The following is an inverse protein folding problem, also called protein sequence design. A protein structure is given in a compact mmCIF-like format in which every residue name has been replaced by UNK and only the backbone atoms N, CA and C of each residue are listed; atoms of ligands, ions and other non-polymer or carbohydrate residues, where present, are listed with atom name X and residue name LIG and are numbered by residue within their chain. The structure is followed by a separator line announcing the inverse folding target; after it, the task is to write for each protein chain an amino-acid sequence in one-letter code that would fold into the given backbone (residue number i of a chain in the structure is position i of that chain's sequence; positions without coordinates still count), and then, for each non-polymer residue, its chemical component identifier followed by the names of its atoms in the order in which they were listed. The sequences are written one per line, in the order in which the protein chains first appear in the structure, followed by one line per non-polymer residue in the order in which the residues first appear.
data_IF_332346070817
#
_entry.id   IF_332346070817
#
_cell.length_a   1.000
_cell.length_b   1.000
_cell.length_c   1.000
_cell.angle_alpha   90.00
_cell.angle_beta   90.00
_cell.angle_gamma   90.00
#
_symmetry.space_group_name_H-M   'P 1'
#
loop_
_entity.id
_entity.type
_entity.pdbx_description
1 polymer ?
#
# COMPACT_ATOMS: atom_id res chain seq x y z
N UNK A 1 16.27 22.44 28.82
CA UNK A 1 15.25 21.48 29.45
C UNK A 1 13.99 21.90 28.62
N UNK A 2 14.41 22.21 27.19
CA UNK A 2 12.91 22.52 26.66
C UNK A 2 13.10 21.19 25.28
N UNK A 3 13.47 20.08 25.16
CA UNK A 3 13.58 19.15 24.69
C UNK A 3 12.82 17.72 25.01
N UNK A 4 12.23 17.37 26.67
CA UNK A 4 11.72 16.72 26.83
C UNK A 4 10.06 16.89 26.89
N UNK A 5 9.61 17.87 26.19
CA UNK A 5 7.87 18.63 25.92
C UNK A 5 7.36 18.05 25.23
N UNK A 6 8.33 17.81 23.59
CA UNK A 6 7.76 17.22 22.40
C UNK A 6 7.50 16.19 22.15
N UNK A 7 8.21 15.22 23.14
CA UNK A 7 7.92 13.77 23.35
C UNK A 7 6.40 13.12 23.70
N UNK A 8 6.02 14.14 24.67
CA UNK A 8 4.68 13.61 25.53
C UNK A 8 3.13 14.34 25.15
N UNK A 9 3.43 15.47 23.66
CA UNK A 9 2.46 15.44 23.46
C UNK A 9 2.16 14.33 21.79
N UNK A 10 2.91 13.66 20.74
CA UNK A 10 2.70 12.77 20.42
C UNK A 10 1.87 11.27 20.92
N UNK A 11 2.36 10.96 22.08
CA UNK A 11 1.79 10.10 23.01
C UNK A 11 0.11 9.91 23.38
N UNK A 12 0.18 11.60 23.43
CA UNK A 12 -1.61 11.78 23.93
C UNK A 12 -2.80 11.67 22.57
N UNK A 13 -2.28 11.74 21.35
CA UNK A 13 -2.91 11.82 20.24
C UNK A 13 -3.38 10.51 19.94
N UNK A 14 -2.77 9.14 20.11
CA UNK A 14 -2.88 7.49 19.59
C UNK A 14 -3.82 7.09 20.44
N UNK A 15 -4.33 7.51 21.61
CA UNK A 15 -5.31 6.95 22.90
C UNK A 15 -6.45 7.79 22.57
N UNK A 16 -6.92 8.65 21.86
CA UNK A 16 -8.30 9.28 21.64
C UNK A 16 -9.16 8.65 20.23
N UNK A 17 -8.46 8.02 19.41
CA UNK A 17 -9.50 7.30 18.79
C UNK A 17 -9.86 5.45 18.64
N UNK A 18 -9.82 5.40 20.08
CA UNK A 18 -10.15 3.88 20.49
C UNK A 18 -11.81 3.96 20.96
N UNK A 19 -12.20 5.18 20.93
CA UNK A 19 -13.52 5.07 21.83
C UNK A 19 -14.65 4.98 20.63
N UNK A 20 -14.40 5.44 19.49
CA UNK A 20 -15.83 5.74 18.80
C UNK A 20 -16.83 4.87 17.83
N UNK A 21 -16.36 3.50 17.73
CA UNK A 21 -16.54 1.92 17.35
C UNK A 21 -17.66 1.69 17.91
N UNK A 22 -18.67 1.65 19.20
CA UNK A 22 -19.89 1.32 19.40
C UNK A 22 -21.24 2.20 19.64
N UNK A 23 -21.43 2.71 18.70
CA UNK A 23 -22.77 3.49 18.54
C UNK A 23 -22.87 4.10 17.60
N UNK A 24 -24.03 3.95 16.39
CA UNK A 24 -24.33 4.04 15.42
C UNK A 24 -24.36 5.91 15.43
N UNK A 25 -23.14 6.47 15.64
CA UNK A 25 -22.92 7.95 15.39
C UNK A 25 -22.47 8.10 13.95
N UNK A 26 -22.96 9.41 13.06
CA UNK A 26 -22.07 10.06 12.04
C UNK A 26 -20.66 9.82 12.16
N UNK A 27 -20.05 9.02 11.47
CA UNK A 27 -18.47 9.34 11.42
C UNK A 27 -18.20 10.83 11.23
N UNK A 28 -17.58 10.98 12.71
CA UNK A 28 -16.87 12.19 12.34
C UNK A 28 -15.37 11.80 11.07
N UNK A 29 -15.58 12.69 9.76
CA UNK A 29 -13.94 12.83 9.23
C UNK A 29 -13.12 12.12 9.78
N UNK A 30 -12.36 11.41 9.24
CA UNK A 30 -10.89 11.73 9.84
C UNK A 30 -10.18 13.04 9.05
N UNK A 31 -9.43 13.29 10.20
CA UNK A 31 -8.65 14.66 10.27
C UNK A 31 -8.22 14.26 8.57
N UNK A 32 -8.27 15.14 7.98
CA UNK A 32 -7.86 15.36 6.28
C UNK A 32 -6.04 14.93 6.48
N UNK A 33 -5.92 13.95 5.84
CA UNK A 33 -4.52 13.03 5.46
C UNK A 33 -3.84 14.43 4.50
N UNK A 34 -4.41 15.36 3.96
CA UNK A 34 -3.69 16.43 3.62
C UNK A 34 -2.75 17.10 4.48
N UNK A 35 -3.60 17.16 5.69
CA UNK A 35 -2.67 17.85 7.16
C UNK A 35 -1.54 17.21 7.36
N UNK A 36 -1.24 15.82 7.32
CA UNK A 36 -0.23 14.39 7.50
C UNK A 36 0.34 14.38 6.27
N UNK A 37 -0.23 14.58 5.32
CA UNK A 37 1.27 14.33 4.19
C UNK A 37 2.01 16.15 4.02
N UNK A 38 1.13 17.23 3.87
CA UNK A 38 1.80 18.24 4.02
C UNK A 38 2.42 18.91 5.76
N UNK A 39 2.30 17.88 6.76
CA UNK A 39 2.69 18.24 7.71
C UNK A 39 4.25 17.38 7.48
N UNK A 40 4.00 16.53 7.48
CA UNK A 40 5.08 15.20 7.46
C UNK A 40 6.31 16.06 6.17
N UNK A 41 5.88 16.61 4.85
CA UNK A 41 6.99 17.40 4.09
C UNK A 41 6.93 18.72 4.71
N UNK A 42 6.23 19.68 5.69
CA UNK A 42 6.61 20.76 6.01
C UNK A 42 8.18 20.61 7.11
N UNK A 43 7.33 19.39 8.04
CA UNK A 43 8.84 18.48 8.66
C UNK A 43 10.02 18.22 8.18
N UNK A 44 10.02 17.51 7.08
CA UNK A 44 11.15 17.46 6.17
C UNK A 44 11.82 18.75 5.93
N UNK A 45 11.31 19.17 5.04
CA UNK A 45 11.75 20.51 4.32
C UNK A 45 12.32 21.53 5.50
N UNK A 46 11.40 21.78 6.32
CA UNK A 46 11.79 22.77 7.31
C UNK A 46 13.10 22.82 8.58
N UNK A 47 13.30 21.36 8.57
CA UNK A 47 14.82 20.91 9.73
C UNK A 47 15.56 20.01 9.43
N UNK A 48 15.63 19.73 7.77
CA UNK A 48 16.66 19.01 7.63
C UNK A 48 16.77 17.69 8.77
N UNK A 49 15.65 17.47 9.22
CA UNK A 49 15.38 16.71 10.20
C UNK A 49 15.93 14.49 10.26
N UNK A 50 16.06 14.22 9.03
CA UNK A 50 16.38 13.55 8.40
C UNK A 50 18.08 13.66 7.44
N UNK A 51 18.86 14.04 7.96
CA UNK A 51 19.94 14.46 6.83
C UNK A 51 20.65 13.34 6.14
N UNK A 52 21.07 11.95 6.64
CA UNK A 52 21.94 10.96 6.61
C UNK A 52 20.64 10.00 5.82
N UNK A 53 19.57 9.76 6.18
CA UNK A 53 18.19 9.33 5.27
C UNK A 53 18.15 9.89 4.12
N UNK A 54 17.91 11.05 3.80
CA UNK A 54 18.13 12.04 2.36
C UNK A 54 19.22 11.57 1.63
N UNK A 55 20.89 11.97 2.35
CA UNK A 55 21.71 11.72 1.67
C UNK A 55 22.15 9.92 0.94
N UNK A 56 21.59 8.78 1.84
CA UNK A 56 21.25 7.82 1.36
C UNK A 56 20.12 7.64 0.26
N UNK A 57 19.11 8.04 0.28
CA UNK A 57 18.21 8.79 -0.74
C UNK A 57 18.48 9.00 -2.35
N UNK A 58 19.46 9.97 -2.26
CA UNK A 58 20.33 10.62 -3.61
C UNK A 58 21.10 9.51 -3.82
N UNK A 59 22.18 8.82 -3.58
CA UNK A 59 22.82 7.41 -3.60
C UNK A 59 21.75 6.74 -4.55
N UNK A 60 20.69 6.26 -3.71
CA UNK A 60 19.58 5.10 -4.41
C UNK A 60 18.81 5.18 -5.58
N UNK A 61 18.65 6.78 -5.81
CA UNK A 61 17.45 7.21 -6.71
C UNK A 61 18.80 7.18 -8.18
N UNK A 62 20.04 7.72 -7.55
CA UNK A 62 20.92 7.61 -9.10
C UNK A 62 21.80 6.16 -9.17
N UNK A 63 21.43 4.87 -8.13
CA UNK A 63 21.97 3.87 -8.59
C UNK A 63 23.41 3.56 -7.93
N UNK A 64 23.86 4.55 -7.27
CA UNK A 64 24.89 4.56 -6.81
C UNK A 64 25.38 3.75 -5.89
N UNK A 65 26.95 3.31 -5.15
CA UNK A 65 26.91 2.78 -4.04
C UNK A 65 27.20 4.05 -2.85
N UNK A 66 26.76 2.98 -1.81
CA UNK A 66 26.09 4.29 -0.49
C UNK A 66 27.74 4.37 0.27
N UNK A 67 28.08 5.48 0.53
CA UNK A 67 29.10 6.28 0.74
C UNK A 67 29.57 5.50 2.39
N UNK A 68 30.62 4.85 2.69
CA UNK A 68 31.07 4.43 3.81
C UNK A 68 30.65 2.85 3.92
N UNK A 69 29.59 2.28 3.03
CA UNK A 69 28.92 1.01 2.75
C UNK A 69 28.58 0.58 4.50
N UNK A 70 27.62 1.47 4.47
CA UNK A 70 26.82 0.98 5.84
C UNK A 70 25.95 -0.57 6.22
N UNK A 71 26.00 -0.94 5.41
CA UNK A 71 25.74 -2.88 4.88
C UNK A 71 26.88 -3.61 5.15
N UNK A 72 28.05 -3.24 5.45
CA UNK A 72 29.47 -3.88 5.30
C UNK A 72 29.20 -4.69 6.49
N UNK A 73 29.03 -6.30 6.32
CA UNK A 73 28.83 -7.06 7.57
C UNK A 73 27.85 -7.35 8.53
N UNK A 74 27.10 -6.59 8.15
CA UNK A 74 25.69 -6.67 9.16
C UNK A 74 24.78 -7.60 7.64
N UNK A 75 23.92 -8.18 8.86
CA UNK A 75 22.93 -9.19 8.24
C UNK A 75 21.58 -8.53 8.28
N UNK A 76 20.93 -8.73 6.72
CA UNK A 76 19.83 -8.09 6.38
C UNK A 76 18.64 -9.46 6.71
N UNK A 77 17.49 -9.21 7.15
CA UNK A 77 16.65 -10.25 7.18
C UNK A 77 15.36 -9.65 5.87
N UNK A 78 14.72 -9.98 5.47
CA UNK A 78 13.49 -9.39 4.78
C UNK A 78 12.11 -10.80 4.61
N UNK A 79 11.33 -10.68 5.06
CA UNK A 79 9.96 -11.24 4.48
C UNK A 79 9.20 -10.54 4.23
N UNK A 80 9.31 -11.38 2.70
CA UNK A 80 8.48 -10.76 1.46
C UNK A 80 6.78 -11.61 1.84
N UNK A 81 5.45 -10.66 1.56
CA UNK A 81 4.60 -10.86 1.71
C UNK A 81 3.79 -12.33 0.86
N UNK A 82 4.88 -12.23 -0.56
CA UNK A 82 4.31 -13.54 -1.81
C UNK A 82 5.18 -13.26 -2.80
N UNK A 83 6.30 -14.28 -2.77
CA UNK A 83 7.29 -14.49 -3.64
C UNK A 83 7.05 -14.33 -5.10
N UNK A 84 5.63 -14.80 -5.91
CA UNK A 84 5.30 -15.02 -6.86
C UNK A 84 4.38 -14.17 -7.06
N UNK A 85 4.09 -13.03 -6.87
CA UNK A 85 3.49 -11.70 -7.30
C UNK A 85 3.96 -11.17 -7.81
N UNK A 86 3.68 -10.25 -8.44
CA UNK A 86 4.86 -9.36 -9.88
C UNK A 86 4.83 -8.37 -8.79
N UNK A 87 3.84 -7.47 -8.47
CA UNK A 87 4.38 -6.89 -7.30
C UNK A 87 5.65 -6.73 -6.34
N UNK A 88 5.16 -7.74 -5.41
CA UNK A 88 6.34 -8.56 -4.43
C UNK A 88 7.62 -8.91 -4.86
N UNK A 89 7.71 -9.19 -6.36
CA UNK A 89 8.45 -9.82 -7.12
C UNK A 89 9.99 -8.65 -7.40
N UNK A 90 8.97 -7.31 -7.73
CA UNK A 90 9.70 -6.06 -8.45
C UNK A 90 10.09 -5.34 -6.65
N UNK A 91 9.17 -5.35 -6.04
CA UNK A 91 10.30 -4.91 -4.49
C UNK A 91 10.94 -5.60 -3.80
N UNK A 92 11.21 -7.21 -4.38
CA UNK A 92 12.22 -7.88 -3.29
C UNK A 92 13.49 -7.99 -4.40
N UNK A 93 13.71 -7.34 -5.54
CA UNK A 93 14.51 -7.28 -6.18
C UNK A 93 15.25 -6.25 -5.84
N UNK A 94 14.56 -4.81 -6.05
CA UNK A 94 14.88 -3.28 -5.58
C UNK A 94 15.48 -3.41 -4.69
N UNK A 95 14.92 -4.13 -3.28
CA UNK A 95 15.30 -4.34 -2.07
C UNK A 95 16.73 -4.77 -2.39
N UNK A 96 17.20 -6.18 -2.49
CA UNK A 96 18.17 -6.62 -3.03
C UNK A 96 19.18 -5.59 -3.56
N UNK A 97 18.67 -5.33 -4.93
CA UNK A 97 19.69 -4.76 -5.70
C UNK A 97 20.68 -3.09 -4.85
N UNK A 98 19.54 -2.55 -4.45
CA UNK A 98 19.89 -1.10 -3.13
C UNK A 98 20.78 -1.74 -1.89
N UNK A 99 20.41 -2.37 -1.53
CA UNK A 99 21.58 -3.38 -0.51
C UNK A 99 22.41 -4.17 -0.51
N UNK A 100 22.68 -4.45 -2.26
CA UNK A 100 24.04 -4.85 -2.70
C UNK A 100 24.78 -3.10 -3.02
N UNK A 101 24.32 -2.24 -3.64
CA UNK A 101 24.91 -0.64 -2.94
C UNK A 101 25.26 -0.34 -1.90
N UNK A 102 24.31 -0.47 -0.86
CA UNK A 102 24.78 -0.17 0.33
C UNK A 102 26.13 -1.13 1.05
N UNK A 103 26.24 -2.37 0.47
CA UNK A 103 27.29 -3.30 1.09
C UNK A 103 27.10 -4.12 1.99
N UNK A 104 25.08 -4.96 1.80
CA UNK A 104 25.15 -6.08 2.17
C UNK A 104 26.03 -6.74 1.23
N UNK A 105 26.34 -8.12 1.58
CA UNK A 105 26.78 -9.34 1.17
C UNK A 105 25.63 -10.33 1.03
N UNK A 106 25.65 -11.03 -0.10
CA UNK A 106 24.36 -11.81 -0.47
C UNK A 106 24.10 -13.02 0.54
N UNK A 107 25.16 -13.29 0.93
CA UNK A 107 24.85 -14.64 1.93
C UNK A 107 24.52 -14.35 3.07
N UNK A 108 24.51 -12.85 3.69
CA UNK A 108 24.03 -12.29 4.62
C UNK A 108 22.45 -11.52 4.80
N UNK A 109 21.98 -11.68 3.50
CA UNK A 109 20.31 -11.19 3.06
C UNK A 109 19.97 -12.80 3.97
N UNK A 110 18.79 -12.62 4.75
CA UNK A 110 17.91 -13.34 4.63
C UNK A 110 16.73 -13.10 4.58
N UNK A 111 16.42 -13.84 2.81
CA UNK A 111 14.82 -13.53 2.55
C UNK A 111 13.79 -15.06 2.96
N UNK A 112 12.53 -14.49 3.22
CA UNK A 112 11.74 -15.08 3.81
C UNK A 112 10.36 -14.88 2.66
N UNK A 113 9.57 -16.49 2.18
CA UNK A 113 8.04 -15.76 1.79
C UNK A 113 6.94 -16.21 2.50
N UNK A 114 6.54 -15.09 2.94
CA UNK A 114 4.85 -15.00 3.76
C UNK A 114 3.98 -15.58 3.05
N UNK A 115 3.78 -15.78 1.76
CA UNK A 115 2.86 -16.89 1.32
C UNK A 115 1.29 -16.12 0.99
N UNK A 116 1.16 -14.97 2.06
CA UNK A 116 -0.33 -13.90 2.50
C UNK A 116 -0.78 -15.16 3.17
N UNK A 117 0.30 -15.65 4.15
CA UNK A 117 -0.53 -16.45 5.19
C UNK A 117 0.16 -16.37 6.39
N UNK A 118 -1.14 -16.15 7.15
CA UNK A 118 -0.51 -15.37 8.67
C UNK A 118 0.15 -16.49 9.59
N UNK A 119 0.04 -18.01 9.07
CA UNK A 119 0.51 -18.31 10.31
C UNK A 119 2.20 -18.87 9.54
N UNK A 120 2.19 -18.98 8.51
CA UNK A 120 3.59 -18.96 7.70
C UNK A 120 4.65 -17.67 7.89
N UNK A 121 3.66 -16.52 8.26
CA UNK A 121 4.45 -14.98 8.54
C UNK A 121 5.19 -15.39 9.68
N UNK A 122 3.79 -15.91 10.88
CA UNK A 122 4.15 -15.94 12.10
C UNK A 122 5.90 -16.72 12.40
N UNK A 123 5.26 -17.86 11.85
CA UNK A 123 6.47 -19.05 11.66
C UNK A 123 7.70 -18.30 11.14
N UNK A 124 8.07 -17.86 10.20
CA UNK A 124 9.26 -16.95 9.54
C UNK A 124 9.18 -15.86 10.49
N UNK A 125 8.76 -15.20 10.72
CA UNK A 125 9.02 -14.22 11.81
C UNK A 125 9.62 -14.85 13.02
N UNK A 126 9.53 -16.24 13.82
CA UNK A 126 10.33 -17.20 14.69
C UNK A 126 11.57 -17.57 14.50
N UNK A 127 11.67 -17.72 12.85
CA UNK A 127 13.25 -18.15 12.23
C UNK A 127 14.12 -17.23 12.05
N UNK A 128 13.62 -16.31 11.76
CA UNK A 128 14.07 -14.82 11.55
C UNK A 128 14.87 -13.98 12.47
N UNK A 129 14.52 -14.38 13.94
CA UNK A 129 14.98 -14.06 15.31
C UNK A 129 15.65 -15.08 15.59
N UNK A 130 16.03 -16.46 15.44
CA UNK A 130 16.87 -17.59 15.29
C UNK A 130 17.95 -17.27 14.64
N UNK A 131 17.95 -16.31 13.74
CA UNK A 131 19.05 -16.32 12.41
C UNK A 131 19.54 -14.59 13.20
N UNK A 132 19.11 -14.13 13.66
CA UNK A 132 19.66 -12.67 14.51
C UNK A 132 20.19 -11.89 13.33
N UNK A 133 18.91 -11.25 12.73
CA UNK A 133 19.71 -10.33 11.68
C UNK A 133 19.85 -8.77 11.96
N UNK A 134 20.72 -8.12 12.05
CA UNK A 134 21.45 -6.63 12.15
C UNK A 134 19.86 -5.71 12.06
N UNK A 135 18.91 -5.96 11.13
CA UNK A 135 17.64 -5.33 11.01
C UNK A 135 16.92 -6.53 10.30
N UNK A 136 15.97 -6.10 10.27
CA UNK A 136 14.23 -6.85 9.50
C UNK A 136 13.51 -5.84 8.35
N UNK A 137 13.22 -6.37 7.94
CA UNK A 137 12.00 -5.57 6.96
C UNK A 137 10.95 -6.28 7.22
N UNK A 138 9.61 -6.11 7.40
CA UNK A 138 8.75 -7.13 7.42
C UNK A 138 7.72 -6.49 6.47
N UNK A 139 7.26 -6.98 5.12
CA UNK A 139 6.59 -7.27 4.47
C UNK A 139 4.88 -8.24 4.81
N UNK A 140 4.09 -7.87 5.58
CA UNK A 140 2.64 -8.95 6.08
C UNK A 140 1.31 -8.42 5.60
N UNK A 141 0.62 -8.91 4.81
CA UNK A 141 -1.16 -8.75 4.72
C UNK A 141 -1.41 -8.38 6.25
N UNK A 142 -1.35 -9.27 7.17
CA UNK A 142 -2.41 -9.36 8.23
C UNK A 142 -1.77 -8.65 9.36
N UNK A 143 -2.53 -7.71 9.74
CA UNK A 143 -2.27 -6.61 10.94
C UNK A 143 -2.05 -7.27 12.21
N UNK A 144 -2.71 -8.34 12.28
CA UNK A 144 -2.48 -9.08 13.44
C UNK A 144 -1.69 -9.78 13.94
N UNK A 145 -1.09 -10.34 12.71
CA UNK A 145 0.89 -10.88 12.45
C UNK A 145 1.38 -9.62 12.99
N UNK A 146 1.49 -8.26 12.01
CA UNK A 146 2.35 -7.47 12.64
C UNK A 146 2.54 -7.01 14.25
N UNK A 147 1.29 -7.12 14.82
CA UNK A 147 1.04 -6.56 16.54
C UNK A 147 2.20 -8.24 17.28
N UNK A 148 2.34 -9.11 16.57
CA UNK A 148 3.13 -10.09 17.22
C UNK A 148 4.66 -9.82 17.14
N UNK A 149 4.94 -9.87 15.22
CA UNK A 149 6.42 -9.79 14.65
C UNK A 149 6.58 -8.27 16.04
N UNK A 150 6.16 -7.14 16.18
CA UNK A 150 6.55 -5.82 16.64
C UNK A 150 6.91 -6.27 18.19
N UNK A 151 5.90 -6.81 19.34
CA UNK A 151 6.18 -7.40 20.12
C UNK A 151 7.53 -8.59 20.33
N UNK A 152 8.14 -9.60 19.46
CA UNK A 152 8.86 -10.44 19.38
C UNK A 152 10.35 -9.79 19.09
N UNK A 153 10.43 -8.69 18.17
CA UNK A 153 11.31 -8.03 17.76
C UNK A 153 11.73 -7.24 18.53
N UNK A 154 10.90 -5.99 19.45
CA UNK A 154 10.81 -5.06 19.97
C UNK A 154 11.97 -5.54 21.25
N UNK A 155 11.09 -6.85 22.25
CA UNK A 155 11.91 -7.77 23.16
C UNK A 155 13.49 -8.50 22.80
N UNK A 156 13.95 -8.56 21.41
CA UNK A 156 14.93 -8.90 20.94
C UNK A 156 15.64 -7.99 20.76
N UNK A 157 15.34 -6.36 20.64
CA UNK A 157 16.35 -5.90 20.76
C UNK A 157 16.84 -5.17 18.98
N UNK A 158 15.85 -6.48 18.10
CA UNK A 158 16.08 -6.25 16.80
C UNK A 158 15.48 -4.74 15.78
N UNK A 159 16.15 -3.77 15.25
CA UNK A 159 15.10 -2.81 14.63
C UNK A 159 14.30 -3.62 13.43
N UNK A 160 13.51 -3.03 13.21
CA UNK A 160 12.29 -3.52 11.68
C UNK A 160 11.53 -2.07 10.99
N UNK A 161 11.53 -2.70 9.80
CA UNK A 161 11.04 -1.38 9.19
C UNK A 161 9.65 -2.41 8.57
N UNK A 162 8.36 -1.74 8.65
CA UNK A 162 6.86 -2.48 7.96
C UNK A 162 7.07 -1.64 5.96
N UNK A 163 7.04 -2.51 5.53
CA UNK A 163 6.36 -1.99 4.15
C UNK A 163 5.03 -2.55 4.06
N UNK A 164 3.65 -1.88 3.69
CA UNK A 164 2.34 -0.93 2.74
C UNK A 164 1.63 -1.67 4.14
N UNK A 165 1.72 -2.40 5.64
CA UNK A 165 0.83 -2.79 6.30
C UNK A 165 1.55 -2.74 7.86
N UNK A 166 1.18 -1.58 8.56
CA UNK A 166 2.16 -1.13 9.40
C UNK A 166 2.15 -1.85 10.73
N UNK A 167 3.66 -1.86 11.28
CA UNK A 167 4.28 -2.56 12.28
C UNK A 167 4.01 -1.90 13.51
N UNK A 168 2.97 -2.15 14.65
CA UNK A 168 3.68 -0.94 15.80
C UNK A 168 5.30 -0.76 16.38
N UNK A 169 4.90 0.55 16.28
CA UNK A 169 6.39 0.70 16.66
C UNK A 169 7.82 0.76 15.75
N UNK A 170 7.16 0.53 14.51
CA UNK A 170 8.28 0.40 13.62
C UNK A 170 8.11 1.70 12.30
N UNK A 171 8.95 2.29 11.45
CA UNK A 171 8.85 3.24 10.42
C UNK A 171 7.81 2.56 9.41
N UNK A 172 7.01 2.90 8.82
CA UNK A 172 6.14 2.95 7.77
C UNK A 172 6.94 3.66 6.14
N UNK A 173 6.89 2.06 5.56
CA UNK A 173 6.99 2.51 4.31
C UNK A 173 6.20 1.91 2.95
N UNK A 174 5.68 2.35 2.65
CA UNK A 174 4.84 2.31 1.33
C UNK A 174 4.01 3.47 0.86
N UNK A 175 2.45 2.85 0.65
CA UNK A 175 1.46 4.22 -0.17
C UNK A 175 0.76 5.47 1.04
N UNK A 176 0.58 6.14 0.85
CA UNK A 176 -0.31 7.29 1.32
C UNK A 176 -1.65 6.51 0.71
N UNK A 177 -2.37 5.44 1.59
CA UNK A 177 -3.50 4.90 1.13
C UNK A 177 -4.82 5.66 0.84
N UNK A 178 -5.00 6.57 1.37
CA UNK A 178 -6.18 7.45 1.54
C UNK A 178 -5.64 8.21 0.16
N UNK A 179 -4.60 8.86 -0.19
CA UNK A 179 -4.51 10.02 -1.12
C UNK A 179 -4.64 8.76 -2.61
N UNK A 180 -3.82 8.02 -2.58
CA UNK A 180 -3.73 7.49 -3.94
C UNK A 180 -5.32 6.52 -4.20
N UNK A 181 -6.08 6.08 -3.21
CA UNK A 181 -7.48 6.16 -3.21
C UNK A 181 -8.32 7.45 -3.71
N UNK A 182 -7.98 8.54 -3.36
CA UNK A 182 -8.59 9.82 -3.39
C UNK A 182 -8.51 10.01 -5.06
N UNK A 183 -7.05 9.24 -5.54
CA UNK A 183 -7.26 10.16 -6.90
C UNK A 183 -7.56 9.16 -7.78
N UNK A 184 -7.54 7.96 -7.26
CA UNK A 184 -8.43 6.28 -8.49
C UNK A 184 -10.16 7.00 -8.20
N UNK A 185 -10.81 7.26 -7.05
CA UNK A 185 -11.87 7.50 -7.14
C UNK A 185 -12.09 9.17 -8.19
N UNK A 186 -10.93 10.29 -8.01
CA UNK A 186 -11.20 11.36 -8.84
C UNK A 186 -11.02 10.72 -10.10
N UNK A 187 -10.42 9.71 -10.70
CA UNK A 187 -9.96 9.87 -11.92
C UNK A 187 -11.27 8.85 -12.41
N UNK A 188 -12.05 7.93 -11.34
CA UNK A 188 -13.42 6.99 -12.29
C UNK A 188 -14.37 8.42 -12.42
N UNK A 189 -14.17 9.23 -11.26
CA UNK A 189 -15.34 10.24 -10.96
C UNK A 189 -15.33 11.13 -12.80
N UNK A 190 -14.25 10.96 -12.90
CA UNK A 190 -14.18 12.36 -14.22
C UNK A 190 -14.30 11.32 -15.34
N UNK A 191 -14.57 9.72 -15.28
CA UNK A 191 -14.85 9.01 -16.88
C UNK A 191 -16.02 9.10 -16.41
N UNK A 192 -16.83 8.73 -15.31
CA UNK A 192 -17.65 8.89 -15.19
C UNK A 192 -18.66 9.83 -15.57
N UNK A 193 -18.18 10.91 -15.62
CA UNK A 193 -18.91 12.50 -16.24
C UNK A 193 -18.85 12.40 -17.70
N UNK A 194 -17.56 11.72 -18.18
CA UNK A 194 -17.03 12.41 -19.60
C UNK A 194 -18.01 10.83 -20.52
N UNK A 195 -18.00 9.95 -20.05
CA UNK A 195 -18.47 8.65 -20.68
C UNK A 195 -19.96 8.21 -20.31
N UNK A 196 -20.52 8.64 -19.26
CA UNK A 196 -21.61 8.08 -19.04
C UNK A 196 -22.44 9.77 -18.31
N UNK A 197 -22.16 11.09 -18.47
CA UNK A 197 -22.66 12.01 -18.51
C UNK A 197 -23.44 12.11 -16.75
N UNK A 198 -22.88 11.68 -15.96
CA UNK A 198 -22.91 11.38 -14.45
C UNK A 198 -23.44 10.20 -13.87
N UNK A 199 -23.45 10.29 -12.85
CA UNK A 199 -23.69 9.68 -11.27
C UNK A 199 -25.01 8.64 -11.31
N UNK A 200 -25.99 9.41 -11.78
CA UNK A 200 -27.60 8.82 -12.07
C UNK A 200 -27.34 7.76 -13.26
N UNK A 201 -26.02 7.61 -14.59
CA UNK A 201 -26.38 6.80 -15.32
C UNK A 201 -25.32 4.99 -14.06
N UNK A 202 -24.85 5.75 -13.28
CA UNK A 202 -24.09 4.11 -12.41
C UNK A 202 -25.17 3.73 -11.71
N UNK A 203 -25.42 2.47 -12.05
CA UNK A 203 -25.83 1.74 -11.12
C UNK A 203 -25.46 0.72 -10.14
N UNK A 204 -24.46 0.82 -9.83
CA UNK A 204 -23.31 0.04 -9.07
C UNK A 204 -21.86 0.52 -8.90
N UNK A 205 -21.50 0.58 -8.07
CA UNK A 205 -20.38 0.72 -7.66
C UNK A 205 -19.41 -0.04 -6.35
N UNK A 206 -18.56 -0.83 -6.90
CA UNK A 206 -17.96 -2.14 -5.71
C UNK A 206 -16.52 -1.66 -5.59
N UNK A 207 -16.47 -2.00 -4.36
CA UNK A 207 -15.04 -2.05 -3.72
C UNK A 207 -14.91 -3.55 -3.25
N UNK A 208 -13.80 -4.11 -3.81
CA UNK A 208 -13.49 -4.76 -3.09
C UNK A 208 -12.11 -4.38 -1.98
N UNK A 209 -12.46 -4.63 -0.72
CA UNK A 209 -11.70 -4.67 0.39
C UNK A 209 -10.92 -5.48 1.10
N UNK A 210 -9.66 -5.36 1.80
CA UNK A 210 -8.83 -6.02 2.61
C UNK A 210 -8.75 -6.21 4.09
N UNK A 211 -10.19 -6.42 4.71
CA UNK A 211 -10.08 -6.12 5.99
C UNK A 211 -8.38 -6.42 7.18
N UNK A 212 -8.12 -8.05 6.65
CA UNK A 212 -7.42 -8.53 7.74
C UNK A 212 -5.94 -7.53 7.48
N UNK A 213 -5.53 -6.42 6.08
CA UNK A 213 -5.19 -5.77 6.72
C UNK A 213 -4.65 -4.52 7.21
N UNK A 214 -6.18 -4.34 7.97
CA UNK A 214 -6.51 -3.52 8.96
C UNK A 214 -6.69 -2.12 8.33
N UNK A 215 -6.38 -1.04 8.99
CA UNK A 215 -7.32 0.39 9.33
C UNK A 215 -6.13 0.52 7.53
N UNK A 216 -5.13 0.73 7.46
CA UNK A 216 -4.46 1.31 6.32
C UNK A 216 -4.67 0.66 4.89
N UNK A 217 -5.24 -0.45 5.22
CA UNK A 217 -5.96 -1.12 3.25
C UNK A 217 -7.14 -0.47 3.41
N UNK A 218 -8.00 -0.78 3.99
CA UNK A 218 -9.37 -0.34 4.21
C UNK A 218 -9.61 1.58 3.54
N UNK A 219 -8.67 2.35 4.17
CA UNK A 219 -8.33 3.64 4.05
C UNK A 219 -8.55 3.52 2.02
N UNK A 220 -7.56 2.76 1.96
CA UNK A 220 -7.40 2.06 0.24
C UNK A 220 -8.74 2.68 -0.53
N UNK A 221 -9.42 1.78 -0.20
CA UNK A 221 -11.43 1.16 -1.02
C UNK A 221 -12.35 2.86 -0.47
N UNK A 222 -11.65 3.01 0.92
CA UNK A 222 -12.40 4.71 1.51
C UNK A 222 -12.08 5.97 0.87
N UNK A 223 -11.04 6.05 0.59
CA UNK A 223 -10.64 7.41 0.18
C UNK A 223 -11.25 7.28 -1.83
N UNK A 224 -11.46 6.75 -2.08
CA UNK A 224 -12.06 5.88 -3.43
C UNK A 224 -13.81 6.42 -3.27
N UNK A 225 -14.43 5.94 -2.17
CA UNK A 225 -15.25 6.11 -2.03
C UNK A 225 -16.02 7.67 -1.93
N UNK A 226 -15.01 8.00 -0.95
CA UNK A 226 -15.31 9.46 -0.65
C UNK A 226 -14.94 10.21 -1.69
N UNK A 227 -14.08 10.06 -2.90
CA UNK A 227 -13.77 10.83 -4.20
C UNK A 227 -15.09 11.26 -4.65
N UNK A 228 -16.01 10.14 -4.36
CA UNK A 228 -17.15 9.40 -5.54
C UNK A 228 -18.29 10.86 -4.44
N UNK A 229 -18.81 10.54 -2.91
CA UNK A 229 -18.94 11.27 -2.63
C UNK A 229 -18.78 12.63 -2.42
N UNK A 230 -17.90 13.08 -2.58
CA UNK A 230 -17.26 14.70 -2.55
C UNK A 230 -17.77 15.25 -4.11
N UNK A 231 -17.47 14.46 -5.15
CA UNK A 231 -17.60 14.86 -6.71
C UNK A 231 -19.17 14.68 -7.40
N UNK A 232 -20.06 13.62 -6.53
CA UNK A 232 -21.58 13.29 -6.73
C UNK A 232 -22.81 14.16 -5.66
N UNK A 233 -22.49 13.95 -4.55
CA UNK A 233 -22.93 14.53 -3.34
C UNK A 233 -23.12 12.96 -2.60
N UNK A 234 -23.82 12.89 -1.21
CA UNK A 234 -23.98 12.01 -0.81
C UNK A 234 -24.64 10.85 -1.15
N UNK A 235 -25.53 11.22 -2.16
CA UNK A 235 -26.56 10.30 -2.55
C UNK A 235 -25.83 9.31 -3.37
N UNK A 236 -24.51 9.19 -3.71
CA UNK A 236 -23.11 8.92 -4.70
C UNK A 236 -23.08 7.41 -3.58
N UNK A 237 -23.28 7.66 -1.90
CA UNK A 237 -23.30 6.63 -1.43
C UNK A 237 -23.90 5.29 -1.18
N UNK A 238 -25.27 5.55 -1.52
CA UNK A 238 -26.72 5.01 -1.98
C UNK A 238 -26.33 3.46 -3.30
N UNK A 239 -25.29 3.86 -3.60
CA UNK A 239 -24.77 2.44 -4.83
C UNK A 239 -23.89 2.22 -4.47
N UNK A 240 -22.86 2.52 -3.83
CA UNK A 240 -21.36 2.04 -3.22
C UNK A 240 -21.96 0.82 -2.28
N UNK A 241 -21.01 -0.22 -2.80
CA UNK A 241 -21.39 -1.81 -2.04
C UNK A 241 -19.90 -2.05 -1.75
N UNK A 242 -19.50 -1.97 -0.38
CA UNK A 242 -18.00 -2.92 0.17
C UNK A 242 -18.51 -4.21 0.20
N UNK A 243 -17.20 -5.20 -0.43
CA UNK A 243 -17.25 -6.42 -0.09
C UNK A 243 -15.35 -6.75 0.40
N UNK A 244 -15.98 -7.94 1.20
CA UNK A 244 -14.35 -8.63 1.25
C UNK A 244 -13.65 -9.40 -0.20
N UNK A 245 -12.93 -8.72 -0.24
CA UNK A 245 -12.07 -9.21 -0.95
C UNK A 245 -10.82 -10.44 -1.15
N UNK A 246 -10.91 -10.49 0.21
CA UNK A 246 -9.67 -12.09 1.21
C UNK A 246 -8.50 -10.93 0.98
N UNK A 247 -7.56 -12.03 0.88
CA UNK A 247 -5.77 -11.56 1.02
C UNK A 247 -5.20 -10.86 -0.54
N UNK A 248 -6.07 -10.25 -0.87
CA UNK A 248 -5.78 -9.92 -2.27
C UNK A 248 -5.11 -10.83 -3.39
N UNK A 249 -5.98 -11.95 -3.16
CA UNK A 249 -6.09 -12.83 -4.39
C UNK A 249 -6.77 -13.07 -5.37
N UNK A 250 -7.07 -13.69 -6.55
CA UNK A 250 -8.01 -13.49 -7.30
C UNK A 250 -8.97 -14.32 -7.26
N UNK A 251 -8.93 -15.67 -6.60
CA UNK A 251 -9.75 -16.56 -6.10
C UNK A 251 -10.81 -16.34 -5.20
N UNK A 252 -10.37 -15.28 -4.69
CA UNK A 252 -11.17 -15.04 -3.21
C UNK A 252 -11.76 -13.79 -3.59
N UNK A 253 -11.05 -12.86 -4.59
CA UNK A 253 -12.36 -11.94 -5.31
C UNK A 253 -13.24 -11.87 -6.08
N UNK A 254 -12.50 -13.42 -6.76
CA UNK A 254 -13.40 -13.86 -8.36
C UNK A 254 -15.18 -14.03 -7.29
N UNK A 255 -14.48 -14.99 -6.52
CA UNK A 255 -16.04 -15.58 -5.11
C UNK A 255 -16.57 -14.25 -4.87
N UNK A 256 -16.40 -13.38 -4.07
CA UNK A 256 -16.63 -12.39 -3.56
C UNK A 256 -17.64 -11.28 -4.50
N UNK A 257 -16.94 -11.26 -5.95
CA UNK A 257 -17.76 -10.73 -6.61
C UNK A 257 -18.58 -11.05 -7.62
N UNK A 258 -18.50 -13.07 -7.95
CA UNK A 258 -19.53 -13.50 -7.90
C UNK A 258 -20.86 -13.48 -7.18
N UNK A 259 -21.27 -13.14 -6.09
CA UNK A 259 -22.48 -13.26 -4.81
C UNK A 259 -22.81 -11.34 -4.64
N UNK A 260 -21.71 -9.84 -5.09
CA UNK A 260 -22.16 -9.34 -5.65
C UNK A 260 -22.89 -9.63 -7.15
N UNK A 261 -22.47 -9.99 -8.11
CA UNK A 261 -23.23 -9.97 -9.22
C UNK A 261 -24.44 -10.66 -9.13
N UNK A 262 -25.32 -11.66 -8.07
CA UNK A 262 -25.74 -12.27 -7.84
C UNK A 262 -26.83 -11.49 -7.05
N UNK A 263 -26.64 -10.58 -6.28
CA UNK A 263 -27.40 -9.88 -5.41
C UNK A 263 -27.62 -8.92 -6.40
N UNK A 264 -27.03 -8.38 -7.66
CA UNK A 264 -27.43 -7.05 -8.17
C UNK A 264 -28.05 -7.65 -9.77
N UNK A 265 -28.57 -8.11 -10.32
CA UNK A 265 -28.72 -9.18 -11.18
C UNK A 265 -28.91 -8.03 -12.24
N UNK A 266 -29.61 -6.66 -11.87
CA UNK A 266 -30.05 -5.85 -12.96
C UNK A 266 -28.87 -4.31 -12.86
N UNK A 267 -28.01 -4.34 -12.60
CA UNK A 267 -26.91 -3.55 -12.60
C UNK A 267 -26.05 -3.83 -13.63
N UNK A 268 -25.99 -2.76 -14.76
CA UNK A 268 -25.53 -3.08 -16.06
C UNK A 268 -24.06 -2.13 -15.91
N UNK A 269 -24.41 -0.49 -15.81
CA UNK A 269 -23.17 0.57 -15.40
C UNK A 269 -22.48 0.12 -14.22
N UNK A 270 -20.82 -0.40 -14.20
CA UNK A 270 -20.25 -0.37 -13.02
C UNK A 270 -19.46 0.15 -12.99
N UNK A 271 -19.12 0.81 -11.12
CA UNK A 271 -17.83 1.29 -11.33
C UNK A 271 -16.93 0.64 -10.11
N UNK A 272 -15.62 0.33 -10.73
CA UNK A 272 -15.29 -0.77 -9.83
C UNK A 272 -13.48 -0.85 -8.58
N UNK A 273 -13.58 -1.05 -7.99
CA UNK A 273 -11.78 -0.55 -7.21
C UNK A 273 -12.05 -1.45 -6.91
N UNK A 274 -10.78 -2.02 -6.42
CA UNK A 274 -10.00 -3.01 -5.90
C UNK A 274 -8.95 -2.69 -4.70
N UNK A 275 -7.90 -3.50 -4.01
CA UNK A 275 -7.02 -2.95 -3.42
C UNK A 275 -5.72 -3.36 -4.49
N UNK A 276 -5.35 -4.13 -5.29
CA UNK A 276 -4.22 -4.57 -5.71
C UNK A 276 -5.25 -4.90 -7.37
N UNK A 277 -4.22 -5.55 -8.08
CA UNK A 277 -4.36 -6.15 -9.45
C UNK A 277 -4.53 -7.49 -9.59
N UNK A 278 -4.13 -8.45 -8.61
CA UNK A 278 -4.34 -9.87 -8.63
C UNK A 278 -6.00 -9.58 -8.16
N UNK A 279 -6.02 -8.78 -6.95
CA UNK A 279 -7.81 -8.76 -6.47
C UNK A 279 -8.75 -8.30 -7.91
N UNK A 280 -8.71 -7.72 -8.92
CA UNK A 280 -8.93 -6.64 -9.67
C UNK A 280 -9.14 -8.25 -11.19
N UNK A 281 -7.99 -9.10 -11.20
CA UNK A 281 -7.83 -10.08 -11.85
C UNK A 281 -8.94 -11.53 -11.77
N UNK A 282 -9.66 -11.20 -10.48
CA UNK A 282 -10.49 -12.03 -10.12
C UNK A 282 -11.76 -11.49 -10.64
N UNK A 283 -11.83 -10.18 -10.39
CA UNK A 283 -13.36 -9.05 -10.38
C UNK A 283 -13.35 -9.70 -12.19
N UNK A 284 -12.44 -9.27 -12.83
CA UNK A 284 -12.72 -9.24 -14.15
C UNK A 284 -13.27 -10.69 -14.88
N UNK A 285 -12.74 -11.89 -14.09
CA UNK A 285 -12.67 -13.38 -14.60
C UNK A 285 -13.90 -13.61 -14.04
N UNK A 286 -14.85 -12.98 -13.04
CA UNK A 286 -16.06 -13.06 -12.36
C UNK A 286 -16.92 -11.95 -13.79
N UNK A 287 -16.88 -11.15 -13.66
CA UNK A 287 -17.31 -10.27 -14.89
C UNK A 287 -17.65 -11.23 -16.61
N UNK A 288 -16.72 -12.02 -16.84
CA UNK A 288 -16.22 -12.63 -18.19
C UNK A 288 -17.28 -13.87 -17.73
N UNK A 289 -17.06 -14.61 -16.40
CA UNK A 289 -17.66 -15.82 -16.30
C UNK A 289 -19.34 -15.52 -16.19
N UNK A 290 -19.63 -14.47 -15.98
CA UNK A 290 -21.16 -14.09 -15.70
C UNK A 290 -21.25 -13.43 -17.15
N UNK A 291 -20.94 -13.12 -18.15
CA UNK A 291 -20.69 -12.72 -19.68
C UNK A 291 -21.56 -11.37 -19.47
N UNK A 292 -21.37 -10.70 -18.14
CA UNK A 292 -21.56 -9.05 -17.73
C UNK A 292 -19.86 -7.87 -17.84
N UNK A 293 -19.23 -8.51 -18.67
CA UNK A 293 -17.99 -7.83 -19.18
C UNK A 293 -18.21 -6.90 -19.80
N UNK A 294 -18.12 -5.59 -20.24
CA UNK A 294 -18.71 -5.01 -21.38
C UNK A 294 -17.69 -3.56 -20.47
N UNK A 295 -16.61 -2.87 -21.38
CA UNK A 295 -15.62 -2.05 -21.56
C UNK A 295 -16.48 -0.50 -21.50
N UNK A 296 -17.49 -0.83 -22.61
CA UNK A 296 -18.84 0.70 -22.07
C UNK A 296 -19.17 0.60 -21.29
N UNK A 297 -19.56 -0.34 -20.28
CA UNK A 297 -20.62 -0.19 -19.20
C UNK A 297 -19.94 -0.73 -18.00
N UNK A 298 -18.34 -0.70 -17.97
CA UNK A 298 -17.66 -1.15 -16.51
C UNK A 298 -16.65 -0.13 -16.74
N UNK A 299 -16.26 1.14 -15.43
CA UNK A 299 -15.34 1.94 -15.32
C UNK A 299 -14.63 1.22 -14.38
N UNK A 300 -13.17 0.53 -14.01
CA UNK A 300 -12.36 -0.21 -13.39
C UNK A 300 -11.17 0.86 -13.19
N UNK A 301 -10.90 1.31 -11.73
CA UNK A 301 -9.11 2.14 -11.54
C UNK A 301 -8.88 1.38 -10.37
N UNK A 302 -7.83 0.78 -10.82
CA UNK A 302 -7.44 -0.22 -9.49
C UNK A 302 -5.92 0.67 -8.92
N UNK A 303 -4.97 -0.23 -8.10
CA UNK A 303 -4.10 0.87 -7.11
C UNK A 303 -2.92 -0.43 -7.47
N UNK A 304 -1.20 -0.10 -7.58
CA UNK A 304 -0.38 -1.26 -7.75
C UNK A 304 0.19 -0.85 -8.55
N UNK A 305 -0.21 -0.59 -9.99
CA UNK A 305 0.31 -0.63 -11.31
C UNK A 305 1.66 -1.74 -11.48
N UNK A 306 1.52 -2.78 -11.08
CA UNK A 306 2.72 -3.68 -11.42
C UNK A 306 3.01 -4.15 -12.79
N UNK A 307 3.56 -5.12 -13.38
CA UNK A 307 3.22 -5.80 -14.60
C UNK A 307 1.65 -6.50 -14.90
N UNK A 308 1.10 -7.00 -14.06
CA UNK A 308 -0.37 -7.30 -14.08
C UNK A 308 -1.13 -6.49 -14.50
N UNK A 309 -1.15 -5.24 -13.93
CA UNK A 309 -1.79 -3.71 -13.88
C UNK A 309 -1.32 -2.86 -15.42
N UNK A 310 -0.07 -3.35 -15.77
CA UNK A 310 -0.03 -2.88 -16.99
C UNK A 310 -0.60 -3.62 -18.13
N UNK A 311 -0.48 -5.07 -18.04
CA UNK A 311 -0.94 -5.56 -19.15
C UNK A 311 -2.26 -5.34 -19.33
N UNK A 312 -2.96 -4.80 -17.71
CA UNK A 312 -4.48 -5.13 -17.77
C UNK A 312 -5.11 -3.69 -18.28
N UNK A 313 -4.37 -2.53 -18.22
CA UNK A 313 -4.50 -1.52 -18.89
C UNK A 313 -4.31 -1.61 -20.32
N UNK A 314 -3.07 -2.37 -21.03
CA UNK A 314 -2.87 -2.29 -22.04
C UNK A 314 -3.43 -2.66 -23.23
N UNK A 315 -4.13 -4.00 -21.89
CA UNK A 315 -5.62 -4.80 -22.95
C UNK A 315 -6.83 -4.04 -22.96
N UNK A 316 -6.98 -2.92 -22.33
CA UNK A 316 -8.71 -2.41 -22.17
C UNK A 316 -9.60 -3.21 -21.13
N UNK A 317 -8.35 -3.82 -19.99
CA UNK A 317 -9.19 -4.07 -19.26
C UNK A 317 -9.41 -3.47 -17.85
N UNK A 318 -8.85 -2.33 -17.87
CA UNK A 318 -9.24 -1.15 -16.84
C UNK A 318 -8.36 -0.02 -17.29
N UNK A 319 -9.42 1.03 -16.86
CA UNK A 319 -9.13 2.26 -17.16
C UNK A 319 -8.14 3.29 -16.59
N UNK A 320 -7.66 2.42 -15.80
CA UNK A 320 -6.72 3.03 -14.99
C UNK A 320 -5.99 2.12 -13.46
N UNK A 321 -4.77 2.88 -13.50
CA UNK A 321 -3.81 1.98 -11.91
C UNK A 321 -3.28 2.99 -11.60
N UNK A 322 -3.26 3.41 -10.25
CA UNK A 322 -2.62 4.48 -9.02
C UNK A 322 -1.38 3.49 -9.35
N UNK A 323 -0.34 4.17 -9.70
CA UNK A 323 1.03 3.69 -9.57
C UNK A 323 1.67 3.86 -8.47
N UNK A 324 2.59 2.68 -8.02
CA UNK A 324 2.63 2.76 -6.37
C UNK A 324 4.68 2.18 -7.17
N UNK A 325 4.84 2.40 -7.72
CA UNK A 325 6.13 2.30 -8.16
C UNK A 325 7.25 1.07 -7.36
N UNK A 326 6.61 -0.45 -7.31
CA UNK A 326 7.31 -1.56 -6.74
C UNK A 326 8.76 -1.80 -7.27
N UNK A 327 8.99 -1.06 -8.27
CA UNK A 327 10.50 -1.33 -8.80
C UNK A 327 11.16 -0.31 -7.70
N UNK A 328 10.51 0.75 -7.06
CA UNK A 328 11.80 1.86 -6.55
C UNK A 328 11.73 1.61 -4.81
N UNK A 329 11.17 0.54 -4.71
CA UNK A 329 10.57 0.43 -2.95
C UNK A 329 12.01 0.54 -2.01
N UNK A 330 12.88 -0.33 -2.69
CA UNK A 330 14.66 -0.39 -2.23
C UNK A 330 14.89 0.42 -2.04
N UNK A 331 14.90 1.85 -2.82
CA UNK A 331 15.35 3.18 -2.55
C UNK A 331 14.88 4.37 -1.41
N UNK A 332 13.65 3.29 -1.14
CA UNK A 332 13.34 4.56 0.48
C UNK A 332 13.67 3.33 1.71
N UNK A 333 13.84 1.60 1.33
CA UNK A 333 13.38 0.65 2.72
C UNK A 333 15.13 0.72 2.69
N UNK A 334 16.11 0.91 1.78
CA UNK A 334 17.35 0.40 2.47
C UNK A 334 18.14 1.97 2.68
N UNK A 335 18.01 2.73 2.45
CA UNK A 335 18.21 4.23 3.10
C UNK A 335 17.90 4.05 4.64
N UNK A 336 16.39 4.16 4.89
CA UNK A 336 16.07 4.44 5.92
C UNK A 336 16.57 2.59 6.75
N UNK A 337 16.45 1.60 6.70
CA UNK A 337 17.87 0.56 6.91
C UNK A 337 19.28 1.13 7.43
N UNK A 338 19.87 1.53 6.52
CA UNK A 338 21.18 2.41 6.51
C UNK A 338 21.31 3.59 7.92
N UNK A 339 20.58 4.19 7.91
CA UNK A 339 20.63 5.21 8.71
C UNK A 339 19.92 4.96 10.10
N UNK A 340 18.76 4.08 10.33
CA UNK A 340 18.87 3.66 11.27
C UNK A 340 19.59 2.68 12.15
N UNK A 341 20.61 1.56 11.37
CA UNK A 341 21.62 0.96 11.76
C UNK A 341 23.01 2.11 12.23
N UNK A 342 23.17 3.12 11.62
CA UNK A 342 24.31 4.09 12.34
C UNK A 342 23.39 4.90 13.24
N UNK A 343 22.41 4.78 13.35
CA UNK A 343 21.53 5.35 14.70
C UNK A 343 20.51 6.50 14.56
N UNK A 344 20.98 6.83 13.25
CA UNK A 344 20.27 7.99 12.88
C UNK A 344 18.49 8.06 12.97
N UNK A 345 17.84 9.17 12.88
CA UNK A 345 16.26 8.65 13.01
C UNK A 345 15.93 8.58 11.42
N UNK A 346 14.64 8.52 11.11
CA UNK A 346 14.33 8.27 9.67
C UNK A 346 12.88 8.85 9.92
N UNK A 347 11.95 9.44 9.00
CA UNK A 347 10.68 9.88 8.84
C UNK A 347 9.78 8.39 9.53
N UNK A 348 9.04 8.62 9.98
CA UNK A 348 7.92 7.56 10.64
C UNK A 348 7.25 6.87 9.72
N UNK A 349 7.01 7.63 8.49
CA UNK A 349 5.87 7.71 7.22
C UNK A 349 6.72 7.93 6.35
N UNK A 350 7.81 6.94 5.43
CA UNK A 350 8.00 6.92 4.06
C UNK A 350 7.05 6.81 3.14
N UNK A 351 6.57 7.84 2.73
CA UNK A 351 5.97 7.27 1.52
C UNK A 351 6.11 7.38 -0.12
N UNK A 352 5.85 6.47 -0.91
CA UNK A 352 5.94 6.65 -2.28
C UNK A 352 5.43 7.77 -3.38
N UNK A 353 5.42 8.21 -4.48
CA UNK A 353 5.30 8.57 -4.78
C UNK A 353 4.24 7.98 -5.74
N UNK A 354 2.99 8.62 -6.47
CA UNK A 354 1.88 8.00 -6.61
C UNK A 354 1.36 9.12 -8.15
N UNK A 355 0.95 7.93 -9.20
CA UNK A 355 0.61 8.42 -10.45
C UNK A 355 -0.78 7.92 -10.61
N UNK A 356 -1.66 8.34 -11.50
CA UNK A 356 -2.66 7.74 -12.13
C UNK A 356 -1.81 7.15 -13.58
N UNK A 357 -2.02 5.87 -14.11
CA UNK A 357 -1.60 5.18 -14.85
C UNK A 357 -2.73 5.13 -15.82
N UNK A 358 -2.81 5.18 -17.24
CA UNK A 358 -3.84 5.10 -18.48
C UNK A 358 -3.31 4.77 -19.40
N UNK A 359 -3.99 4.22 -20.42
CA UNK A 359 -3.54 3.71 -22.01
C UNK A 359 -2.55 5.24 -22.43
N UNK A 360 -3.34 6.09 -22.12
CA UNK A 360 -2.88 7.39 -22.81
C UNK A 360 -1.01 7.80 -22.14
N UNK A 361 -0.72 7.52 -20.60
CA UNK A 361 0.26 7.80 -20.26
C UNK A 361 1.57 6.49 -19.97
N UNK A 362 1.24 5.40 -19.93
CA UNK A 362 1.72 4.32 -19.67
C UNK A 362 2.99 3.61 -20.16
N UNK A 363 3.16 4.60 -21.29
CA UNK A 363 4.27 4.13 -22.39
C UNK A 363 5.65 5.72 -21.59
N UNK A 364 5.21 5.82 -21.15
CA UNK A 364 5.99 7.67 -20.24
C UNK A 364 6.71 6.97 -19.22
N UNK A 365 5.65 6.17 -18.22
CA UNK A 365 6.21 5.10 -17.16
C UNK A 365 6.70 4.21 -17.27
N UNK A 366 6.39 3.79 -18.37
CA UNK A 366 6.36 2.10 -18.32
C UNK A 366 6.61 1.74 -20.15
N UNK A 367 8.24 1.85 -20.32
CA UNK A 367 8.31 2.28 -21.82
C UNK A 367 8.31 0.25 -22.43
N UNK A 368 7.91 0.07 -23.13
CA UNK A 368 7.91 -1.29 -24.18
C UNK A 368 9.27 -1.71 -24.72
#
# INVERSE_FOLDING_TARGET
MKKVFVILIALVFALSAFGAFAKGGTAEKPPEEKEYAEESKEYAEEAGMYPLFEKYREYAKNEEPYPGQPGEGKKLGFANIFATQPFCISVENNIIEQAKLAGFAEDDMIIMDNQYDSVIGLKNADIMLSKRPDFFIEFQADSKVNNIVAQKFTAAGIPLLAIDVPVPGAPFMGVNNWQAAVMAGKHAAKLVREEWGGWDSVDLCVLLQMPAGGEVTMLRSEGFAAALVDEFGDDAEDKIVRTDGGMGQSEQAKAAMDDVLAAHPEAEKMVITSINEQTMAGVIASLQTAGRWDAENTIIVTQGCDELGQSQIRDGLTDGSIAYFPEKYGEYVIPAVCSILEGEPVPPYIYVENVVITQDNINEYYPQ
#
